data_IF_639558243936
#
_entry.id   IF_639558243936
#
_cell.length_a   1.000
_cell.length_b   1.000
_cell.length_c   1.000
_cell.angle_alpha   90.00
_cell.angle_beta   90.00
_cell.angle_gamma   90.00
#
_symmetry.space_group_name_H-M   'P 1'
#
loop_
_entity.id
_entity.type
_entity.pdbx_description
1 polymer ?
#
# COMPACT_ATOMS: atom_id res chain seq x y z
N UNK A 1 15.87 -17.72 -31.49
CA UNK A 1 15.78 -16.37 -30.47
C UNK A 1 14.45 -16.28 -30.97
N UNK A 2 13.60 -16.37 -29.41
CA UNK A 2 11.85 -16.32 -29.30
C UNK A 2 11.82 -14.89 -28.64
N UNK A 3 10.88 -14.26 -29.44
CA UNK A 3 10.27 -12.40 -29.32
C UNK A 3 9.17 -13.38 -28.57
N UNK A 4 8.85 -12.56 -27.28
CA UNK A 4 7.67 -12.54 -26.60
C UNK A 4 7.02 -11.67 -26.38
N UNK A 5 5.27 -11.24 -26.53
CA UNK A 5 4.95 -9.75 -25.97
C UNK A 5 4.69 -9.26 -24.41
N UNK A 6 4.08 -8.18 -24.15
CA UNK A 6 4.71 -7.37 -22.83
C UNK A 6 3.09 -8.16 -22.23
N UNK A 7 1.84 -8.07 -23.31
CA UNK A 7 0.87 -8.53 -23.36
C UNK A 7 0.80 -10.61 -22.80
N UNK A 8 1.45 -11.36 -23.54
CA UNK A 8 1.64 -12.47 -22.72
C UNK A 8 2.14 -12.90 -21.38
N UNK A 9 3.03 -11.69 -21.26
CA UNK A 9 4.07 -11.90 -20.31
C UNK A 9 2.92 -11.30 -18.75
N UNK A 10 2.21 -10.61 -19.33
CA UNK A 10 1.08 -9.84 -18.14
C UNK A 10 0.36 -11.35 -17.82
N UNK A 11 -0.41 -11.91 -18.92
CA UNK A 11 -1.20 -13.24 -18.67
C UNK A 11 0.05 -14.33 -17.69
N UNK A 12 1.01 -14.44 -18.10
CA UNK A 12 1.88 -15.42 -17.07
C UNK A 12 1.97 -14.81 -15.58
N UNK A 13 1.67 -13.57 -15.57
CA UNK A 13 2.02 -13.01 -14.05
C UNK A 13 1.41 -13.44 -12.82
N UNK A 14 1.97 -14.31 -11.49
CA UNK A 14 1.22 -15.10 -10.86
C UNK A 14 0.00 -14.31 -10.15
N UNK A 15 -0.15 -12.88 -10.41
CA UNK A 15 -1.14 -12.08 -9.89
C UNK A 15 -1.54 -10.91 -10.63
N UNK A 16 -2.49 -11.32 -11.47
CA UNK A 16 -3.06 -10.41 -12.80
C UNK A 16 -3.44 -8.95 -12.19
N UNK A 17 -3.45 -8.63 -10.88
CA UNK A 17 -4.12 -7.34 -10.03
C UNK A 17 -2.44 -6.51 -9.65
N UNK A 18 -1.88 -7.13 -10.66
CA UNK A 18 -0.57 -6.11 -10.28
C UNK A 18 0.41 -5.79 -11.34
N UNK A 19 -0.07 -6.46 -12.53
CA UNK A 19 0.02 -5.91 -13.81
C UNK A 19 0.45 -4.26 -14.12
N UNK A 20 -0.55 -3.13 -13.95
CA UNK A 20 -0.09 -1.83 -13.60
C UNK A 20 1.17 -1.90 -13.00
N UNK A 21 1.88 -2.19 -11.82
CA UNK A 21 2.74 -2.05 -11.60
C UNK A 21 3.99 -3.10 -12.35
N UNK A 22 3.94 -4.16 -12.77
CA UNK A 22 4.64 -4.75 -13.50
C UNK A 22 5.16 -3.91 -15.11
N UNK A 23 4.07 -3.69 -15.28
CA UNK A 23 4.61 -2.93 -16.83
C UNK A 23 4.70 -0.79 -16.79
N UNK A 24 4.67 -0.96 -15.05
CA UNK A 24 5.31 0.39 -15.08
C UNK A 24 7.31 0.05 -14.83
N UNK A 25 7.12 -0.63 -14.30
CA UNK A 25 8.70 -1.85 -14.06
C UNK A 25 9.24 -1.80 -15.07
N UNK A 26 8.66 -2.63 -16.00
CA UNK A 26 9.19 -3.27 -17.48
C UNK A 26 9.51 -1.87 -18.50
N UNK A 27 8.91 -0.57 -18.23
CA UNK A 27 8.98 0.51 -18.66
C UNK A 27 10.33 1.04 -18.38
N UNK A 28 10.36 0.86 -17.46
CA UNK A 28 11.49 1.57 -16.71
C UNK A 28 13.13 0.92 -17.31
N UNK A 29 12.75 -0.50 -17.11
CA UNK A 29 14.04 -1.25 -17.45
C UNK A 29 14.05 -1.35 -18.57
N UNK A 30 13.36 -1.02 -19.73
CA UNK A 30 13.48 -0.73 -21.16
C UNK A 30 14.28 0.87 -21.38
N UNK A 31 13.72 1.54 -20.49
CA UNK A 31 13.93 3.03 -20.28
C UNK A 31 15.70 3.21 -20.42
N UNK A 32 16.04 2.18 -18.91
CA UNK A 32 17.33 2.19 -18.47
C UNK A 32 18.36 0.93 -19.13
N UNK A 33 17.74 0.34 -19.84
CA UNK A 33 18.43 -0.22 -21.14
C UNK A 33 18.98 -1.84 -20.56
N UNK A 34 18.19 -2.13 -20.04
CA UNK A 34 18.18 -3.53 -19.29
C UNK A 34 18.05 -4.57 -20.14
N UNK A 35 16.81 -4.36 -20.99
CA UNK A 35 16.69 -4.87 -21.95
C UNK A 35 16.47 -4.51 -23.24
N UNK A 36 16.02 -4.89 -24.58
CA UNK A 36 15.29 -4.08 -25.14
C UNK A 36 14.26 -4.48 -26.00
N UNK A 37 13.30 -3.36 -26.10
CA UNK A 37 11.72 -3.84 -26.63
C UNK A 37 11.19 -2.73 -27.38
N UNK A 38 10.36 -3.14 -28.33
CA UNK A 38 9.77 -2.01 -29.43
C UNK A 38 8.30 -2.07 -29.11
N UNK A 39 8.17 -0.91 -29.31
CA UNK A 39 6.41 -0.48 -29.47
C UNK A 39 5.84 -1.02 -30.27
N UNK A 40 4.57 -1.83 -30.55
CA UNK A 40 3.48 -2.53 -31.06
C UNK A 40 2.38 -1.23 -31.05
N UNK A 41 1.89 -0.91 -32.66
CA UNK A 41 1.05 -0.49 -33.00
C UNK A 41 -0.38 -0.99 -32.10
N UNK A 42 -0.28 -2.01 -32.07
CA UNK A 42 -1.96 -2.43 -30.80
C UNK A 42 -1.16 -2.17 -29.35
N UNK A 43 -2.65 -2.27 -28.79
CA UNK A 43 -2.78 -2.00 -27.16
C UNK A 43 -3.81 -3.36 -26.62
N UNK A 44 -3.39 -3.03 -25.44
CA UNK A 44 -4.14 -4.30 -24.73
C UNK A 44 -4.56 -3.92 -23.47
N UNK A 45 -5.96 -4.14 -22.77
CA UNK A 45 -6.43 -4.19 -21.76
C UNK A 45 -5.70 -4.59 -20.63
N UNK A 46 -4.85 -4.31 -19.57
CA UNK A 46 -4.85 -4.73 -18.37
C UNK A 46 -6.19 -5.24 -17.68
N UNK A 47 -5.55 -6.42 -16.87
CA UNK A 47 -6.65 -7.04 -16.50
C UNK A 47 -7.09 -6.37 -14.60
N UNK A 48 -5.88 -5.97 -14.81
CA UNK A 48 -6.39 -4.79 -13.17
C UNK A 48 -7.48 -3.98 -13.47
N UNK A 49 -8.47 -4.45 -12.83
CA UNK A 49 -9.95 -3.33 -12.03
C UNK A 49 -9.33 -2.43 -11.50
N UNK A 50 -9.47 -0.82 -11.32
CA UNK A 50 -9.01 0.37 -10.73
C UNK A 50 -10.42 0.63 -10.67
N UNK A 51 -10.65 0.92 -9.27
CA UNK A 51 -11.79 2.05 -8.76
C UNK A 51 -11.38 3.59 -8.90
N UNK A 52 -12.15 4.42 -9.03
CA UNK A 52 -12.20 5.73 -9.09
C UNK A 52 -12.49 6.39 -7.36
N UNK A 53 -11.68 6.96 -6.73
CA UNK A 53 -12.00 7.68 -5.47
C UNK A 53 -12.88 8.16 -5.46
N UNK A 54 -14.22 7.92 -4.30
CA UNK A 54 -15.55 8.33 -4.34
C UNK A 54 -17.10 8.34 -5.44
N UNK A 55 -16.12 6.70 -6.19
CA UNK A 55 -17.59 6.10 -7.09
C UNK A 55 -17.50 4.55 -7.12
N UNK A 56 -17.90 3.99 -7.35
CA UNK A 56 -18.59 2.61 -6.92
C UNK A 56 -17.85 1.89 -8.81
N UNK A 57 -18.02 3.00 -9.62
CA UNK A 57 -17.74 2.14 -10.65
C UNK A 57 -15.83 2.43 -10.97
N UNK A 58 -16.11 0.93 -11.43
CA UNK A 58 -14.33 0.11 -12.29
C UNK A 58 -13.96 0.29 -13.69
N UNK A 59 -12.97 0.95 -13.74
CA UNK A 59 -12.60 0.95 -15.19
C UNK A 59 -11.37 -0.02 -15.49
N UNK A 60 -10.74 -0.27 -16.64
CA UNK A 60 -9.61 -0.93 -16.78
C UNK A 60 -8.45 0.21 -17.52
N UNK A 61 -7.79 -0.15 -17.56
CA UNK A 61 -6.44 0.45 -18.32
C UNK A 61 -6.16 -0.17 -19.88
N UNK A 62 -5.96 0.71 -21.10
CA UNK A 62 -5.78 -0.25 -22.21
C UNK A 62 -3.50 0.51 -21.85
N UNK A 63 -3.05 0.13 -22.55
CA UNK A 63 -1.71 -0.16 -22.69
C UNK A 63 -1.17 -0.23 -23.99
N UNK A 64 0.06 0.76 -24.43
CA UNK A 64 0.46 -0.60 -25.94
C UNK A 64 1.27 -1.71 -25.39
N UNK A 65 1.13 -2.42 -26.21
CA UNK A 65 1.72 -3.60 -26.51
C UNK A 65 3.27 -3.49 -27.36
N UNK A 66 4.23 -4.50 -26.44
CA UNK A 66 5.49 -4.39 -26.84
C UNK A 66 5.95 -5.33 -27.06
N UNK A 67 6.96 -5.96 -27.94
CA UNK A 67 7.88 -6.92 -28.39
C UNK A 67 9.02 -6.48 -27.42
N UNK A 68 9.59 -7.97 -26.72
CA UNK A 68 10.55 -7.68 -26.61
C UNK A 68 11.32 -9.45 -26.95
N UNK A 69 13.33 -9.44 -26.78
CA UNK A 69 13.73 -10.64 -26.93
C UNK A 69 13.48 -11.61 -25.63
N UNK A 70 13.19 -12.57 -25.89
CA UNK A 70 13.47 -13.50 -24.72
C UNK A 70 14.28 -14.38 -24.24
N UNK A 71 15.62 -13.37 -23.67
CA UNK A 71 16.98 -13.38 -22.95
C UNK A 71 16.84 -14.11 -21.75
N UNK A 72 17.78 -14.86 -21.81
CA UNK A 72 18.12 -15.14 -20.36
C UNK A 72 17.73 -14.74 -19.17
N UNK A 73 18.79 -13.06 -19.19
CA UNK A 73 18.22 -11.59 -18.17
C UNK A 73 17.03 -11.53 -18.11
N UNK A 74 16.06 -11.55 -18.97
CA UNK A 74 14.80 -10.94 -19.17
C UNK A 74 14.03 -12.08 -18.65
N UNK A 75 14.07 -13.57 -18.48
CA UNK A 75 13.38 -14.57 -17.77
C UNK A 75 14.03 -13.88 -15.88
N UNK A 76 15.01 -14.02 -15.75
CA UNK A 76 15.71 -14.22 -14.50
C UNK A 76 14.67 -12.65 -14.03
N UNK A 77 14.99 -11.40 -14.58
CA UNK A 77 14.38 -10.09 -13.85
C UNK A 77 12.63 -10.63 -13.63
N UNK A 78 11.83 -11.26 -14.89
CA UNK A 78 10.60 -11.40 -14.62
C UNK A 78 9.91 -12.56 -13.37
N UNK A 79 11.26 -13.36 -13.26
CA UNK A 79 10.96 -14.46 -12.39
C UNK A 79 10.73 -14.02 -10.95
N UNK A 80 12.25 -12.86 -10.76
CA UNK A 80 12.08 -11.37 -9.30
C UNK A 80 11.01 -11.16 -9.56
N UNK A 81 10.80 -9.95 -10.47
CA UNK A 81 9.21 -9.09 -10.43
C UNK A 81 8.06 -10.17 -10.23
N UNK A 82 8.07 -11.36 -11.08
CA UNK A 82 6.45 -11.92 -10.64
C UNK A 82 6.67 -12.45 -8.95
N UNK A 83 7.70 -12.75 -8.51
CA UNK A 83 8.08 -12.71 -7.00
C UNK A 83 7.93 -11.99 -5.97
N UNK A 84 7.86 -10.77 -6.18
CA UNK A 84 8.21 -9.58 -5.20
C UNK A 84 6.97 -8.95 -5.56
N UNK A 85 6.11 -8.91 -6.71
CA UNK A 85 4.29 -8.24 -6.96
C UNK A 85 3.57 -9.40 -6.64
N UNK A 86 4.23 -10.59 -6.52
CA UNK A 86 2.91 -11.70 -5.59
C UNK A 86 2.97 -10.93 -4.23
N UNK A 87 1.86 -11.23 -3.96
CA UNK A 87 1.83 -10.60 -2.52
C UNK A 87 2.39 -12.06 -1.32
N UNK A 88 3.18 -11.52 -0.79
CA UNK A 88 3.88 -12.87 0.06
C UNK A 88 2.79 -12.79 1.01
N UNK A 89 2.53 -13.76 0.96
CA UNK A 89 1.80 -14.76 2.16
C UNK A 89 2.70 -14.92 3.31
N UNK A 90 2.62 -13.84 3.74
CA UNK A 90 3.45 -13.82 5.15
C UNK A 90 2.58 -14.30 5.57
N UNK A 91 2.71 -15.93 5.87
CA UNK A 91 1.83 -16.93 6.61
C UNK A 91 1.59 -15.58 7.93
N UNK A 92 0.07 -15.18 7.79
CA UNK A 92 -0.36 -14.30 9.10
C UNK A 92 0.07 -14.46 10.21
N UNK A 93 0.46 -13.81 10.62
CA UNK A 93 1.05 -13.99 11.98
C UNK A 93 0.60 -14.65 12.95
N UNK A 94 0.60 -15.82 13.23
CA UNK A 94 -0.11 -16.99 14.11
C UNK A 94 -0.45 -16.70 15.02
N UNK A 95 -2.09 -16.25 15.05
CA UNK A 95 -2.68 -15.70 16.12
C UNK A 95 -2.67 -16.41 17.63
N UNK A 96 -2.01 -15.36 18.44
CA UNK A 96 -1.42 -16.15 19.59
C UNK A 96 -2.77 -16.33 20.49
N UNK A 97 -3.54 -17.73 19.88
CA UNK A 97 -4.66 -18.11 20.92
C UNK A 97 -3.41 -19.27 21.62
N UNK A 98 -4.44 -19.78 22.78
CA UNK A 98 -4.24 -20.90 23.81
C UNK A 98 -3.64 -21.66 22.95
N UNK A 99 -4.24 -22.62 21.83
CA UNK A 99 -3.76 -23.27 21.44
C UNK A 99 -2.68 -23.57 20.53
N UNK A 100 -2.14 -22.12 19.69
CA UNK A 100 -1.28 -21.88 19.11
C UNK A 100 0.32 -21.25 19.77
N UNK A 101 -0.16 -21.46 21.03
CA UNK A 101 0.79 -21.01 22.18
C UNK A 101 1.14 -22.81 22.98
N UNK A 102 0.17 -23.45 23.04
CA UNK A 102 0.58 -24.90 23.23
C UNK A 102 1.26 -25.81 22.38
N UNK A 103 0.71 -25.80 21.07
CA UNK A 103 1.33 -26.47 20.09
C UNK A 103 2.77 -25.61 20.07
N UNK A 104 3.31 -24.58 20.57
CA UNK A 104 4.67 -24.29 20.34
C UNK A 104 5.19 -23.47 18.84
N UNK A 105 3.97 -23.15 18.40
CA UNK A 105 3.79 -22.18 17.50
C UNK A 105 3.81 -20.91 17.74
N UNK A 106 3.87 -20.28 18.64
CA UNK A 106 3.94 -19.20 19.58
C UNK A 106 4.67 -19.32 20.57
N UNK A 107 6.29 -18.34 20.35
CA UNK A 107 6.66 -18.38 21.90
C UNK A 107 6.38 -17.85 22.94
N UNK A 108 5.82 -18.19 23.89
CA UNK A 108 4.85 -17.33 24.93
C UNK A 108 5.85 -16.83 25.87
N UNK A 109 7.23 -16.82 26.10
CA UNK A 109 8.37 -15.87 26.49
C UNK A 109 8.51 -14.85 25.95
N UNK A 110 8.74 -14.41 24.60
CA UNK A 110 8.82 -13.63 24.08
C UNK A 110 7.17 -12.64 23.85
N UNK A 111 6.15 -13.36 24.08
CA UNK A 111 4.31 -12.99 24.15
C UNK A 111 4.81 -12.20 25.50
N UNK A 112 4.85 -12.81 26.78
CA UNK A 112 4.93 -12.59 27.86
C UNK A 112 5.68 -11.13 27.88
N UNK A 113 7.04 -11.28 27.62
CA UNK A 113 7.62 -9.86 27.56
C UNK A 113 7.48 -8.59 26.79
N UNK A 114 6.68 -8.58 25.68
CA UNK A 114 5.77 -7.39 24.95
C UNK A 114 4.69 -7.44 26.15
N UNK A 115 3.98 -8.06 26.69
CA UNK A 115 2.81 -7.85 27.36
C UNK A 115 3.11 -7.23 28.74
N UNK A 116 4.29 -7.08 29.34
CA UNK A 116 4.88 -6.85 30.53
C UNK A 116 5.37 -5.28 30.14
N UNK A 117 5.92 -5.28 28.82
CA UNK A 117 6.10 -3.78 28.43
C UNK A 117 4.75 -2.96 28.39
N UNK A 118 4.08 -3.40 27.94
CA UNK A 118 3.10 -2.55 27.13
C UNK A 118 2.02 -2.37 28.82
N UNK A 119 1.66 -3.01 29.27
CA UNK A 119 1.48 -2.72 30.73
C UNK A 119 2.02 -1.95 31.38
N UNK A 120 3.41 -2.04 31.65
CA UNK A 120 4.58 -0.84 32.21
C UNK A 120 4.34 0.49 31.58
N UNK A 121 4.11 0.52 30.48
CA UNK A 121 4.04 1.57 29.50
C UNK A 121 2.70 2.61 29.52
N UNK A 122 1.71 1.75 29.78
CA UNK A 122 0.41 1.82 30.27
C UNK A 122 0.10 2.53 31.38
N UNK A 123 0.79 1.38 32.62
CA UNK A 123 0.66 1.90 33.54
C UNK A 123 1.35 3.33 34.37
N UNK A 124 2.54 3.37 33.87
CA UNK A 124 3.36 5.02 33.39
C UNK A 124 2.47 6.04 33.08
N UNK A 125 2.23 5.76 31.54
CA UNK A 125 1.19 7.08 31.24
C UNK A 125 -0.04 7.05 32.10
N UNK A 126 -0.77 6.38 32.37
CA UNK A 126 -1.81 6.50 33.51
C UNK A 126 -1.49 7.53 34.49
N UNK A 127 -0.28 6.96 35.06
CA UNK A 127 0.28 7.61 36.89
C UNK A 127 0.72 8.89 36.14
N UNK A 128 1.52 9.43 35.12
CA UNK A 128 1.62 10.58 34.62
C UNK A 128 0.30 11.99 34.40
N UNK A 129 -0.52 10.76 33.70
CA UNK A 129 -1.61 11.51 33.66
C UNK A 129 -2.28 11.75 34.71
N UNK A 130 -2.81 10.98 35.58
CA UNK A 130 -2.64 11.32 36.82
C UNK A 130 -2.26 12.31 37.52
N UNK A 131 -1.44 12.37 37.61
CA UNK A 131 -0.42 13.38 38.15
C UNK A 131 -0.47 15.01 37.95
N UNK A 132 -0.76 14.82 36.33
CA UNK A 132 -0.61 16.17 35.57
C UNK A 132 -2.22 16.65 35.84
N UNK A 133 -3.50 15.80 36.11
CA UNK A 133 -4.49 16.23 36.57
C UNK A 133 -4.79 16.61 38.49
N UNK A 134 -3.95 16.61 38.67
CA UNK A 134 -3.68 16.60 40.65
C UNK A 134 -3.73 17.98 40.20
N UNK A 135 -2.81 18.32 39.88
CA UNK A 135 -2.31 19.55 39.81
C UNK A 135 -2.77 21.08 39.51
N UNK A 136 -3.95 20.58 38.55
CA UNK A 136 -5.05 21.58 38.09
C UNK A 136 -5.98 21.90 38.44
N UNK A 137 -5.64 23.21 39.72
CA UNK A 137 -6.51 23.52 40.33
C UNK A 137 -7.64 24.43 39.02
N UNK A 138 -8.81 24.07 39.28
CA UNK A 138 -9.66 25.03 38.61
C UNK A 138 -9.45 26.25 38.40
N UNK A 139 -8.86 26.71 37.06
CA UNK A 139 -9.20 28.19 37.19
C UNK A 139 -10.34 28.76 37.03
N UNK A 140 -10.38 29.74 38.10
CA UNK A 140 -11.42 30.39 38.38
C UNK A 140 -12.40 30.33 36.81
N UNK A 141 -13.86 30.04 36.35
CA UNK A 141 -14.35 30.47 35.42
C UNK A 141 -14.55 32.05 35.47
N UNK A 142 -13.94 32.68 34.92
CA UNK A 142 -13.62 34.77 34.20
C UNK A 142 -12.72 34.26 33.42
N UNK A 143 -13.08 35.41 32.68
CA UNK A 143 -12.19 36.29 31.28
C UNK A 143 -11.94 34.81 30.12
N UNK A 144 -13.03 34.45 29.17
CA UNK A 144 -12.29 34.21 27.65
C UNK A 144 -12.43 35.29 27.16
N UNK A 145 -11.28 35.76 26.50
CA UNK A 145 -11.44 36.68 25.59
C UNK A 145 -11.26 36.12 24.16
N UNK A 146 -12.50 36.14 23.36
CA UNK A 146 -13.37 35.49 22.33
C UNK A 146 -11.96 35.55 21.18
N UNK A 147 -11.42 34.19 21.08
CA UNK A 147 -10.78 33.79 20.07
C UNK A 147 -11.36 33.71 18.78
N UNK A 148 -11.89 34.49 18.21
CA UNK A 148 -11.85 34.39 17.00
C UNK A 148 -11.95 33.18 16.13
N UNK A 149 -12.58 32.22 15.87
CA UNK A 149 -12.43 31.91 14.88
C UNK A 149 -12.65 31.95 13.59
N UNK A 150 -11.33 31.89 12.72
CA UNK A 150 -11.64 32.28 11.44
C UNK A 150 -11.48 31.33 10.24
N UNK A 151 -12.89 30.46 10.32
CA UNK A 151 -13.16 29.47 9.03
C UNK A 151 -12.77 30.52 7.94
N UNK A 152 -11.67 29.83 6.99
CA UNK A 152 -12.18 30.73 5.38
C UNK A 152 -13.29 29.90 4.97
N UNK A 153 -14.45 30.45 4.96
CA UNK A 153 -15.53 30.42 3.58
C UNK A 153 -14.92 30.34 2.49
N UNK A 154 -14.58 29.31 1.41
CA UNK A 154 -14.31 28.77 0.26
C UNK A 154 -15.48 28.93 -0.64
N UNK A 155 -15.15 30.23 -0.67
CA UNK A 155 -16.64 30.80 -2.25
C UNK A 155 -16.46 29.79 -3.10
N UNK A 156 -17.16 29.47 -3.07
CA UNK A 156 -17.68 29.29 -4.46
C UNK A 156 -18.32 30.38 -5.48
N UNK A 157 -17.18 30.60 -7.02
CA UNK A 157 -17.95 31.25 -7.29
C UNK A 157 -18.29 30.52 -9.12
N UNK A 158 -19.40 30.76 -8.85
CA UNK A 158 -20.45 29.92 -10.00
C UNK A 158 -20.56 30.99 -10.98
N UNK A 159 -19.97 31.43 -11.96
CA UNK A 159 -20.34 32.44 -13.33
C UNK A 159 -20.61 31.72 -14.44
N UNK A 160 -22.23 31.20 -14.12
CA UNK A 160 -22.82 31.47 -15.61
C UNK A 160 -22.80 32.85 -16.78
N UNK A 161 -23.38 32.34 -17.72
CA UNK A 161 -22.72 32.86 -18.97
C UNK A 161 -23.77 34.70 -18.92
N UNK A 162 -23.34 35.27 -19.63
CA UNK A 162 -23.88 36.01 -21.04
C UNK A 162 -23.13 35.83 -22.10
#
# INVERSE_FOLDING_TARGET
>A
MAYTTLSEQVRKLANAQRSDAFVKEFRAAVRDGTFDAADLPQRFTLPKAFTRRGHTDTYSRDVRDMVLEATPEFEQWFADMNTQLTPARRGGTIKPTYENIEAGLVDFKALAASTREKLQASYSKGQTMGNSRKGATPAKRGDTPARKATTPAKKTASRKKA
#
